data_IF_527925987495
#
_entry.id   IF_527925987495
#
_cell.length_a   1.000
_cell.length_b   1.000
_cell.length_c   1.000
_cell.angle_alpha   90.00
_cell.angle_beta   90.00
_cell.angle_gamma   90.00
#
_symmetry.space_group_name_H-M   'P 1'
#
loop_
_entity.id
_entity.type
_entity.pdbx_description
1 polymer ?
#
# COMPACT_ATOMS: atom_id res chain seq x y z
N UNK A 1 15.03 1.66 9.30
CA UNK A 1 13.99 1.61 8.55
C UNK A 1 13.98 0.29 7.47
N UNK A 2 13.04 -0.50 6.99
CA UNK A 2 13.35 -1.45 6.18
C UNK A 2 13.07 -1.27 4.90
N UNK A 3 14.05 -1.83 4.13
CA UNK A 3 14.04 -1.88 2.64
C UNK A 3 12.08 -2.32 2.00
N UNK A 4 11.64 -1.67 0.83
CA UNK A 4 10.56 -1.65 0.46
C UNK A 4 10.25 -3.11 -0.32
N UNK A 5 9.14 -3.57 -0.49
CA UNK A 5 8.64 -5.00 -0.76
C UNK A 5 7.82 -5.03 -1.70
N UNK A 6 7.59 -5.89 -2.87
CA UNK A 6 6.21 -6.27 -3.95
C UNK A 6 5.15 -7.03 -2.78
N UNK A 7 4.12 -6.62 -2.53
CA UNK A 7 3.17 -7.39 -2.52
C UNK A 7 2.77 -8.79 -3.48
N UNK A 8 2.83 -9.54 -3.32
CA UNK A 8 2.70 -10.53 -4.58
C UNK A 8 1.47 -11.16 -3.97
N UNK A 9 1.03 -11.31 -5.38
CA UNK A 9 -0.29 -12.49 -4.87
C UNK A 9 -0.45 -13.50 -5.23
N UNK A 10 -0.92 -15.12 -4.87
CA UNK A 10 -0.45 -16.83 -5.58
C UNK A 10 -0.87 -16.53 -6.89
N UNK A 11 -1.50 -15.62 -7.63
CA UNK A 11 -1.99 -15.39 -8.88
C UNK A 11 -0.47 -14.74 -9.70
N UNK A 12 0.81 -14.89 -9.33
CA UNK A 12 1.99 -14.15 -9.52
C UNK A 12 1.65 -12.68 -9.91
N UNK A 13 0.93 -12.02 -9.61
CA UNK A 13 0.37 -10.21 -9.88
C UNK A 13 1.22 -9.93 -8.62
N UNK A 14 0.89 -8.45 -8.48
CA UNK A 14 1.60 -7.31 -7.29
C UNK A 14 0.47 -6.41 -7.18
N UNK A 15 0.79 -6.02 -6.38
CA UNK A 15 0.03 -4.83 -5.75
C UNK A 15 0.52 -3.94 -6.37
N UNK A 16 0.11 -2.88 -6.66
CA UNK A 16 0.05 -1.34 -7.53
C UNK A 16 -0.63 -0.08 -7.37
N UNK A 17 0.03 1.16 -7.03
CA UNK A 17 -0.96 1.98 -6.82
C UNK A 17 -1.52 2.70 -7.97
N UNK A 18 -1.95 3.71 -8.65
CA UNK A 18 -2.38 3.78 -10.09
C UNK A 18 -1.84 5.20 -10.08
N UNK A 19 -0.97 5.91 -9.03
CA UNK A 19 -0.72 7.32 -8.90
C UNK A 19 -0.18 7.37 -7.56
N UNK A 20 0.73 8.34 -7.41
CA UNK A 20 1.39 9.03 -6.28
C UNK A 20 0.55 9.95 -5.05
N UNK A 21 -0.33 10.29 -5.59
CA UNK A 21 -1.43 11.30 -4.73
C UNK A 21 -2.84 10.61 -4.12
N UNK A 22 -3.13 11.36 -2.78
CA UNK A 22 -4.01 10.95 -2.14
C UNK A 22 -5.50 10.50 -3.00
N UNK A 23 -5.94 9.38 -3.22
CA UNK A 23 -7.20 9.11 -3.79
C UNK A 23 -6.34 8.38 -4.83
N UNK A 24 -5.37 8.10 -5.19
CA UNK A 24 -5.05 7.03 -5.70
C UNK A 24 -5.42 5.55 -5.58
N UNK A 25 -6.11 4.69 -5.80
CA UNK A 25 -6.31 3.34 -6.55
C UNK A 25 -5.17 2.53 -6.10
N UNK A 26 -5.45 1.44 -5.52
CA UNK A 26 -4.52 0.22 -5.47
C UNK A 26 -5.12 -0.60 -5.84
N UNK A 27 -4.66 -1.45 -6.85
CA UNK A 27 -4.88 -2.67 -7.65
C UNK A 27 -3.76 -3.90 -7.79
N UNK A 28 -4.21 -5.00 -8.63
CA UNK A 28 -3.33 -5.87 -8.76
C UNK A 28 -2.85 -5.69 -10.33
N UNK A 29 -1.69 -5.66 -10.56
CA UNK A 29 -1.05 -5.43 -11.73
C UNK A 29 0.76 -6.57 -11.96
N UNK A 30 1.05 -7.10 -13.54
CA UNK A 30 2.43 -8.02 -13.46
C UNK A 30 3.25 -7.37 -12.34
N UNK A 31 3.85 -7.95 -12.00
CA UNK A 31 4.99 -7.68 -11.00
C UNK A 31 5.83 -6.95 -11.81
N UNK A 32 6.64 -6.14 -11.88
CA UNK A 32 7.53 -4.98 -12.04
C UNK A 32 8.60 -4.64 -10.91
N UNK A 33 9.40 -5.09 -10.57
CA UNK A 33 10.91 -4.95 -9.61
C UNK A 33 11.01 -3.23 -10.08
N UNK A 34 11.70 -2.59 -10.91
CA UNK A 34 11.57 -1.62 -11.61
C UNK A 34 10.30 -0.86 -11.03
N UNK A 35 9.18 -1.25 -11.60
CA UNK A 35 7.85 -0.05 -10.90
C UNK A 35 7.97 0.45 -9.50
N UNK A 36 8.15 1.64 -8.87
CA UNK A 36 8.33 1.96 -8.07
C UNK A 36 6.49 1.91 -6.90
N UNK A 37 5.74 1.92 -7.98
CA UNK A 37 4.31 1.83 -7.82
C UNK A 37 3.91 0.88 -7.24
N UNK A 38 4.81 -0.28 -7.11
CA UNK A 38 4.42 -1.79 -6.88
C UNK A 38 5.34 -2.05 -5.21
N UNK A 39 6.25 -0.85 -4.64
CA UNK A 39 6.61 -0.58 -3.54
C UNK A 39 6.41 -0.36 -2.32
N UNK A 40 6.16 -1.19 -1.62
CA UNK A 40 5.61 -1.18 -0.35
C UNK A 40 6.18 -1.25 0.89
N UNK A 41 5.94 -1.01 2.04
CA UNK A 41 7.03 -1.08 4.02
C UNK A 41 5.78 -1.48 4.62
N UNK A 42 5.83 -2.10 5.74
CA UNK A 42 5.08 -2.48 6.72
C UNK A 42 5.77 -1.46 8.04
N UNK A 43 5.07 -0.91 8.74
CA UNK A 43 4.91 0.08 9.55
C UNK A 43 4.80 -0.67 10.96
N UNK A 44 5.71 -0.48 12.09
CA UNK A 44 5.52 -1.17 13.51
C UNK A 44 4.13 -0.88 14.15
N UNK A 45 3.14 0.36 13.81
CA UNK A 45 1.65 0.72 13.96
C UNK A 45 0.54 -0.50 13.22
N UNK A 46 1.06 -1.42 11.90
CA UNK A 46 0.59 -2.39 11.44
C UNK A 46 0.08 -1.78 10.42
N UNK A 47 0.42 -0.36 10.20
CA UNK A 47 0.17 0.08 8.66
C UNK A 47 0.73 -0.47 7.10
N UNK A 48 0.25 -0.22 6.65
CA UNK A 48 1.24 -0.59 5.00
C UNK A 48 1.13 0.84 4.56
N UNK A 49 2.60 0.95 4.05
CA UNK A 49 2.80 2.38 3.66
C UNK A 49 3.57 2.09 2.14
N UNK A 50 2.78 3.15 1.16
CA UNK A 50 3.52 3.41 0.25
C UNK A 50 5.10 3.84 -0.10
N UNK A 51 6.07 3.46 -0.71
CA UNK A 51 7.51 4.06 -0.38
C UNK A 51 7.41 4.42 -1.90
N UNK A 52 8.09 6.00 -2.10
CA UNK A 52 8.48 6.33 -3.04
C UNK A 52 10.03 7.14 -2.70
N UNK A 53 11.19 6.86 -3.24
CA UNK A 53 12.61 7.66 -2.58
C UNK A 53 12.20 9.00 -2.98
N UNK A 54 11.84 9.88 -3.24
CA UNK A 54 11.95 11.31 -3.25
C UNK A 54 10.75 12.02 -2.89
N UNK A 55 9.75 11.79 -2.53
CA UNK A 55 8.10 12.80 -2.10
C UNK A 55 7.46 12.45 -1.12
N UNK A 56 7.19 11.23 -0.63
CA UNK A 56 6.16 10.56 0.00
C UNK A 56 5.92 9.58 1.16
N UNK A 57 6.54 9.95 2.12
CA UNK A 57 6.40 8.86 3.50
C UNK A 57 4.87 8.60 4.42
N UNK A 58 4.39 9.45 3.87
CA UNK A 58 3.06 9.86 4.93
C UNK A 58 1.90 8.93 3.65
N UNK A 59 2.00 8.28 3.21
CA UNK A 59 0.37 7.97 2.02
C UNK A 59 0.71 6.47 2.66
N UNK A 60 -0.55 5.87 2.83
CA UNK A 60 -0.82 4.71 3.70
C UNK A 60 -2.01 4.28 2.96
N UNK A 61 -2.05 2.51 2.86
CA UNK A 61 -3.36 1.82 2.22
C UNK A 61 -4.73 2.00 3.00
N UNK A 62 -5.75 2.43 2.89
CA UNK A 62 -7.18 2.70 3.38
C UNK A 62 -7.71 2.08 2.55
N UNK A 63 -8.72 1.12 3.66
CA UNK A 63 -10.39 0.55 3.30
C UNK A 63 -10.87 1.96 3.33
N UNK A 64 -11.70 2.78 2.67
CA UNK A 64 -12.17 4.11 2.69
C UNK A 64 -14.08 3.88 3.07
N UNK A 65 -14.29 2.46 2.79
CA UNK A 65 -15.80 2.16 3.35
C UNK A 65 -15.95 0.63 2.76
N UNK A 66 -16.70 0.29 3.28
CA UNK A 66 -17.34 -1.02 3.13
C UNK A 66 -17.70 -0.90 1.18
N UNK A 67 -16.74 -2.48 0.78
CA UNK A 67 -17.06 -2.58 -0.86
C UNK A 67 -16.67 -1.66 -2.09
N UNK A 68 -15.94 -0.80 -0.99
CA UNK A 68 -15.21 -0.06 -1.86
C UNK A 68 -13.73 -0.80 -2.49
N UNK A 69 -13.20 -0.17 -3.47
CA UNK A 69 -11.41 -0.24 -3.81
C UNK A 69 -10.57 0.25 -2.76
N UNK A 70 -9.81 -0.31 -2.71
CA UNK A 70 -8.73 0.55 -1.67
C UNK A 70 -8.37 1.44 -2.16
N UNK A 71 -7.62 2.73 -1.58
CA UNK A 71 -7.04 3.75 -2.01
C UNK A 71 -5.61 4.32 -1.28
N UNK A 72 -4.92 4.97 -1.75
CA UNK A 72 -4.00 6.16 -0.97
C UNK A 72 -4.19 6.97 -0.06
N UNK A 73 -4.50 7.17 1.01
CA UNK A 73 -4.51 8.28 2.09
C UNK A 73 -3.31 8.88 2.71
N UNK A 74 -3.56 10.06 3.01
CA UNK A 74 -2.77 10.99 3.91
C UNK A 74 -2.82 9.74 5.52
N UNK A 75 -2.02 9.95 6.40
CA UNK A 75 -1.85 9.13 7.43
C UNK A 75 -2.86 9.85 8.42
N UNK A 76 -3.82 9.07 9.00
CA UNK A 76 -4.99 9.81 9.74
C UNK A 76 -4.47 9.05 11.00
N UNK A 77 -4.32 9.85 12.48
CA UNK A 77 -4.18 8.86 13.73
C UNK A 77 -5.39 8.10 14.04
N UNK A 78 -5.16 6.89 14.50
CA UNK A 78 -6.36 5.98 15.16
C UNK A 78 -7.21 5.48 13.91
N UNK A 79 -6.69 6.21 12.83
CA UNK A 79 -7.71 5.53 11.59
C UNK A 79 -7.41 3.66 11.27
N UNK A 80 -8.73 3.21 11.65
CA UNK A 80 -8.69 1.84 11.98
C UNK A 80 -8.55 1.27 10.58
N UNK A 81 -9.13 2.22 9.17
CA UNK A 81 -9.16 1.61 7.97
C UNK A 81 -7.27 1.65 7.51
N UNK A 82 -6.90 2.24 7.83
CA UNK A 82 -5.55 2.34 7.24
C UNK A 82 -4.11 0.84 8.56
N UNK A 83 -5.31 0.39 9.15
CA UNK A 83 -4.30 -0.47 10.10
C UNK A 83 -4.66 -1.61 9.74
N UNK A 84 -3.57 -2.76 9.26
CA UNK A 84 -3.56 -4.16 8.79
C UNK A 84 -3.08 -4.97 9.45
N UNK A 85 -3.37 -6.22 9.00
CA UNK A 85 -2.77 -7.27 10.01
C UNK A 85 -2.55 -8.22 8.64
N UNK A 86 -1.20 -8.53 8.61
CA UNK A 86 -0.81 -9.74 8.40
C UNK A 86 -0.95 -11.11 8.80
N UNK A 87 -1.94 -11.82 8.44
CA UNK A 87 -2.47 -13.22 8.55
C UNK A 87 -2.14 -14.41 7.88
N UNK A 88 -1.23 -15.21 8.73
CA UNK A 88 -1.32 -16.14 8.16
C UNK A 88 -2.09 -17.50 8.12
N UNK A 89 -3.04 -17.44 7.32
CA UNK A 89 -4.37 -18.47 7.17
C UNK A 89 -3.60 -19.44 6.13
#
# INVERSE_FOLDING_TARGET
MGDGFQLQADTGECLEAAGVGPGSKVFKSDCNEDNELQIWQFEESGDIVFIRPEWSTNLRIEAPRKNAPVELRQRSANNKNQQWLVSNR
#
